data_IF_363889472194
#
_entry.id   IF_363889472194
#
_cell.length_a   1.000
_cell.length_b   1.000
_cell.length_c   1.000
_cell.angle_alpha   90.00
_cell.angle_beta   90.00
_cell.angle_gamma   90.00
#
_symmetry.space_group_name_H-M   'P 1'
#
loop_
_entity.id
_entity.type
_entity.pdbx_description
1 polymer ?
#
# COMPACT_ATOMS: atom_id res chain seq x y z
N UNK A 1 -3.92 -17.06 10.01
CA UNK A 1 -3.88 -15.59 9.83
C UNK A 1 -3.86 -15.00 10.66
N UNK A 2 -3.42 -14.01 11.19
CA UNK A 2 -2.86 -13.22 12.28
C UNK A 2 -3.88 -12.39 11.58
N UNK A 3 -4.83 -12.02 13.15
CA UNK A 3 -5.92 -10.95 12.83
C UNK A 3 -5.27 -9.54 13.38
N UNK A 4 -5.35 -8.59 12.27
CA UNK A 4 -5.09 -7.58 12.92
C UNK A 4 -5.69 -7.44 14.24
N UNK A 5 -4.98 -6.76 14.89
CA UNK A 5 -6.01 -6.08 16.24
C UNK A 5 -7.62 -4.89 15.58
N UNK A 6 -8.06 -4.64 16.69
CA UNK A 6 -9.57 -3.74 16.38
C UNK A 6 -8.71 -2.67 16.42
N UNK A 7 -7.51 -2.04 16.73
CA UNK A 7 -7.08 -0.66 16.60
C UNK A 7 -6.13 -0.78 15.43
N UNK A 8 -5.68 -1.60 14.88
CA UNK A 8 -4.90 -1.54 13.64
C UNK A 8 -5.62 -1.25 12.73
N UNK A 9 -6.61 -1.89 12.73
CA UNK A 9 -8.21 -1.83 11.56
C UNK A 9 -8.40 -0.58 11.33
N UNK A 10 -8.74 -0.03 12.82
CA UNK A 10 -9.50 1.22 12.43
C UNK A 10 -8.19 2.52 12.25
N UNK A 11 -7.17 1.83 12.73
CA UNK A 11 -6.13 3.09 12.23
C UNK A 11 -5.45 3.09 10.46
N UNK A 12 -5.69 1.94 9.99
CA UNK A 12 -5.73 2.02 8.52
C UNK A 12 -7.38 2.20 7.64
N UNK A 13 -8.31 2.51 8.33
CA UNK A 13 -9.60 3.05 7.88
C UNK A 13 -9.65 4.43 7.92
N UNK A 14 -8.80 5.35 8.89
CA UNK A 14 -8.42 6.39 9.25
C UNK A 14 -7.45 6.67 8.14
N UNK A 15 -6.45 6.32 7.83
CA UNK A 15 -5.57 6.36 6.67
C UNK A 15 -6.35 6.22 4.93
N UNK A 16 -6.66 5.19 4.93
CA UNK A 16 -7.75 5.24 3.88
C UNK A 16 -8.61 6.23 3.53
N UNK A 17 -9.31 6.61 4.28
CA UNK A 17 -9.62 7.93 4.60
C UNK A 17 -9.39 9.36 4.25
N UNK A 18 -8.67 9.29 4.91
CA UNK A 18 -7.66 10.64 4.60
C UNK A 18 -6.78 10.50 2.64
N UNK A 19 -6.78 9.37 3.00
CA UNK A 19 -6.19 9.23 1.12
C UNK A 19 -7.09 9.09 0.21
N UNK A 20 -8.90 10.16 0.19
CA UNK A 20 -9.33 9.93 -0.40
C UNK A 20 -9.19 11.06 -1.89
N UNK A 21 -9.23 10.12 -3.10
CA UNK A 21 -8.49 10.91 -4.55
C UNK A 21 -7.75 10.63 -4.49
N UNK A 22 -6.34 9.85 -4.07
CA UNK A 22 -5.39 9.24 -4.07
C UNK A 22 -5.74 7.57 -4.91
N UNK A 23 -4.45 7.49 -5.92
CA UNK A 23 -4.49 6.39 -7.08
C UNK A 23 -4.41 5.27 -5.93
N UNK A 24 -5.26 3.89 -6.47
CA UNK A 24 -4.60 2.90 -5.24
C UNK A 24 -2.99 2.19 -5.67
N UNK A 25 -2.49 2.77 -6.47
CA UNK A 25 -0.98 2.57 -6.50
C UNK A 25 -0.17 3.24 -4.97
N UNK A 26 -0.20 4.73 -5.09
CA UNK A 26 0.08 5.49 -3.68
C UNK A 26 -0.94 5.20 -2.55
N UNK A 27 -1.93 4.91 -2.46
CA UNK A 27 -2.63 3.67 -0.90
C UNK A 27 -1.96 2.67 -0.73
N UNK A 28 -1.65 2.24 -2.07
CA UNK A 28 -0.56 0.50 -1.58
C UNK A 28 0.76 1.14 -1.36
N UNK A 29 1.43 2.29 -1.56
CA UNK A 29 2.83 2.14 -1.43
C UNK A 29 2.67 3.04 0.15
N UNK A 30 1.57 3.72 0.54
CA UNK A 30 1.72 4.23 2.08
C UNK A 30 1.04 3.37 3.09
N UNK A 31 0.84 2.31 2.26
CA UNK A 31 0.25 1.31 3.61
C UNK A 31 1.80 0.35 3.65
N UNK A 32 2.39 0.23 2.74
CA UNK A 32 3.58 -0.42 2.38
C UNK A 32 5.25 0.22 3.40
N UNK A 33 4.81 1.71 3.37
CA UNK A 33 5.72 2.54 4.58
C UNK A 33 4.88 2.57 5.84
N UNK A 34 3.97 2.35 6.03
CA UNK A 34 3.14 2.08 7.42
C UNK A 34 3.36 0.63 7.58
N UNK A 35 4.78 -0.27 7.21
CA UNK A 35 4.96 -2.06 7.83
C UNK A 35 3.44 -2.70 7.26
N UNK A 36 2.84 -2.60 6.35
CA UNK A 36 1.43 -3.76 6.31
C UNK A 36 2.22 -4.35 5.39
N UNK A 37 1.94 -5.90 5.13
CA UNK A 37 2.31 -7.00 4.03
C UNK A 37 1.74 -6.65 2.89
N UNK A 38 2.16 -7.37 1.97
CA UNK A 38 1.35 -7.57 0.40
C UNK A 38 -0.09 -8.25 0.84
N UNK A 39 -0.14 -8.96 1.97
CA UNK A 39 -1.60 -9.50 2.08
C UNK A 39 -2.54 -9.03 2.86
N UNK A 40 -1.84 -8.12 3.72
CA UNK A 40 -2.65 -7.43 4.91
C UNK A 40 -2.79 -5.78 3.59
N UNK A 41 -1.92 -5.29 3.15
CA UNK A 41 -2.63 -4.54 2.11
C UNK A 41 -3.66 -4.74 1.01
N UNK A 42 -3.67 -6.55 0.07
CA UNK A 42 -4.57 -6.85 -0.76
C UNK A 42 -5.93 -7.30 0.03
N UNK A 43 -6.25 -7.32 1.77
CA UNK A 43 -7.13 -7.29 2.00
C UNK A 43 -7.84 -5.89 2.14
N UNK A 44 -7.13 -5.06 2.29
CA UNK A 44 -7.44 -3.55 2.70
C UNK A 44 -7.93 -3.18 1.25
N UNK A 45 -7.15 -3.42 0.41
CA UNK A 45 -7.73 -2.56 -0.93
C UNK A 45 -8.45 -3.67 -2.05
N UNK A 46 -9.27 -4.29 -1.22
CA UNK A 46 -9.37 -5.34 -2.03
C UNK A 46 -9.20 -5.82 -3.43
N UNK A 47 -8.08 -6.27 -3.47
CA UNK A 47 -7.30 -7.36 -4.43
C UNK A 47 -6.36 -7.89 -3.87
N UNK A 48 -5.70 -8.95 -4.58
CA UNK A 48 -4.60 -9.98 -4.57
C UNK A 48 -3.35 -9.50 -4.04
N UNK A 49 -2.58 -10.58 -3.58
CA UNK A 49 -1.07 -9.78 -3.01
C UNK A 49 -0.04 -9.47 -3.96
N UNK A 50 -0.33 -10.48 -5.25
CA UNK A 50 0.35 -10.54 -6.76
C UNK A 50 0.30 -9.26 -7.37
N UNK A 51 -0.74 -8.14 -7.14
CA UNK A 51 -1.07 -7.25 -7.51
C UNK A 51 -0.84 -5.69 -7.21
N UNK A 52 -0.25 -6.38 -5.50
CA UNK A 52 0.18 -5.53 -4.89
C UNK A 52 1.82 -5.08 -5.28
N UNK A 53 2.52 -6.75 -5.16
CA UNK A 53 3.83 -6.85 -5.61
C UNK A 53 4.01 -6.25 -6.71
N UNK A 54 3.41 -6.17 -7.51
CA UNK A 54 3.35 -5.67 -8.66
C UNK A 54 3.31 -4.05 -9.09
N UNK A 55 2.81 -3.57 -7.78
CA UNK A 55 2.34 -2.45 -8.23
C UNK A 55 4.00 -1.60 -7.59
N UNK A 56 4.11 -1.91 -5.94
CA UNK A 56 5.40 -2.02 -5.44
C UNK A 56 6.28 -2.16 -6.05
N UNK A 57 6.81 -2.71 -7.08
CA UNK A 57 7.91 -3.18 -7.95
C UNK A 57 7.92 -1.83 -8.92
N UNK A 58 6.37 -1.98 -9.75
CA UNK A 58 6.87 -0.91 -10.82
C UNK A 58 6.91 0.81 -10.03
N UNK A 59 6.66 1.36 -8.46
CA UNK A 59 7.02 2.03 -8.47
C UNK A 59 8.35 2.24 -7.80
N UNK A 60 9.37 1.06 -7.70
CA UNK A 60 10.36 1.26 -6.97
C UNK A 60 11.24 1.47 -8.13
N UNK A 61 10.67 1.02 -9.37
CA UNK A 61 11.67 1.06 -10.78
C UNK A 61 11.40 2.73 -11.38
N UNK A 62 9.97 2.85 -10.97
CA UNK A 62 9.91 4.64 -11.19
C UNK A 62 10.72 5.52 -10.35
N UNK A 63 11.05 5.34 -9.36
CA UNK A 63 11.08 6.27 -8.73
C UNK A 63 13.46 6.13 -8.52
N UNK A 64 13.66 4.64 -9.05
CA UNK A 64 15.38 4.82 -9.64
C UNK A 64 15.08 5.05 -11.03
N UNK A 65 14.44 5.57 -11.85
CA UNK A 65 14.68 6.37 -13.06
C UNK A 65 14.29 7.56 -12.64
N UNK A 66 13.73 8.09 -11.99
CA UNK A 66 13.77 9.44 -11.87
C UNK A 66 14.90 10.14 -11.07
N UNK A 67 15.90 9.05 -10.12
CA UNK A 67 16.78 9.71 -9.52
C UNK A 67 18.21 9.37 -10.66
N UNK A 68 18.21 8.80 -11.73
CA UNK A 68 19.04 9.15 -12.48
C UNK A 68 19.09 9.85 -13.72
N UNK A 69 17.75 10.60 -13.78
CA UNK A 69 17.86 12.12 -14.63
C UNK A 69 17.61 13.14 -14.05
N UNK A 70 18.44 13.18 -12.53
CA UNK A 70 18.73 14.11 -11.93
C UNK A 70 20.07 14.28 -11.24
#
# INVERSE_FOLDING_TARGET
MEKLNRTENLLVLILLSSLKGVTKEEKANQLNLAGFSNLEIANFLQTRPAVISQMLYLRKQKDRKEKRNV
#
